data_IF_724732116680
#
_entry.id   IF_724732116680
#
_cell.length_a   1.000
_cell.length_b   1.000
_cell.length_c   1.000
_cell.angle_alpha   90.00
_cell.angle_beta   90.00
_cell.angle_gamma   90.00
#
_symmetry.space_group_name_H-M   'P 1'
#
loop_
_entity.id
_entity.type
_entity.pdbx_description
1 polymer ?
#
# COMPACT_ATOMS: atom_id res chain seq x y z
N UNK A 1 17.11 -13.11 -6.06
CA UNK A 1 15.87 -13.61 -5.66
C UNK A 1 16.04 -13.54 -4.09
N UNK A 2 14.56 -12.83 -3.41
CA UNK A 2 14.70 -12.53 -2.24
C UNK A 2 14.88 -13.71 -1.38
N UNK A 3 14.71 -14.87 -1.42
CA UNK A 3 13.41 -16.19 -0.64
C UNK A 3 14.88 -16.57 0.89
N UNK A 4 16.13 -16.19 0.95
CA UNK A 4 16.65 -16.63 1.95
C UNK A 4 16.58 -15.00 3.02
N UNK A 5 16.36 -14.20 2.21
CA UNK A 5 15.91 -12.59 3.00
C UNK A 5 14.78 -12.64 3.86
N UNK A 6 14.02 -12.82 3.74
CA UNK A 6 12.58 -12.85 3.81
C UNK A 6 12.58 -14.10 5.06
N UNK A 7 13.02 -15.38 4.80
CA UNK A 7 12.98 -15.66 5.88
C UNK A 7 13.35 -15.45 6.86
N UNK A 8 14.74 -15.22 7.37
CA UNK A 8 15.44 -14.39 8.46
C UNK A 8 14.40 -13.76 8.84
N UNK A 9 13.93 -12.42 8.41
CA UNK A 9 13.04 -11.32 8.38
C UNK A 9 11.57 -12.18 9.01
N UNK A 10 11.20 -13.29 8.79
CA UNK A 10 10.15 -13.83 9.12
C UNK A 10 10.39 -14.36 10.44
N UNK A 11 11.64 -15.18 10.78
CA UNK A 11 11.90 -15.76 11.68
C UNK A 11 12.12 -14.53 12.67
N UNK A 12 12.87 -13.31 12.78
CA UNK A 12 13.11 -12.29 13.41
C UNK A 12 11.76 -12.03 13.71
N UNK A 13 10.95 -11.35 13.38
CA UNK A 13 9.52 -11.06 13.76
C UNK A 13 8.50 -11.75 14.46
N UNK A 14 8.44 -13.26 14.32
CA UNK A 14 8.27 -14.06 15.49
C UNK A 14 8.96 -14.51 16.44
N UNK A 15 10.08 -14.17 16.82
CA UNK A 15 11.01 -14.00 18.12
C UNK A 15 10.47 -13.46 18.91
N UNK A 16 10.21 -11.70 18.04
CA UNK A 16 9.42 -10.37 18.69
C UNK A 16 7.85 -10.74 18.86
N UNK A 17 7.38 -11.39 19.03
CA UNK A 17 6.21 -12.37 19.05
C UNK A 17 4.98 -11.63 17.59
N UNK A 18 5.42 -10.93 17.38
CA UNK A 18 4.44 -10.92 15.84
C UNK A 18 3.98 -12.16 14.81
N UNK A 19 3.13 -12.19 14.26
CA UNK A 19 2.81 -13.17 13.37
C UNK A 19 3.10 -12.86 12.00
N UNK A 20 3.94 -13.89 11.58
CA UNK A 20 4.96 -13.52 10.47
C UNK A 20 4.88 -14.80 9.51
N UNK A 21 5.08 -14.95 8.38
CA UNK A 21 4.88 -15.69 7.24
C UNK A 21 5.59 -15.41 5.96
N UNK A 22 6.01 -16.60 5.38
CA UNK A 22 6.77 -16.38 4.56
C UNK A 22 5.91 -16.64 2.99
N UNK A 23 6.11 -16.11 2.00
CA UNK A 23 4.98 -16.39 0.78
C UNK A 23 5.99 -17.37 -0.27
N UNK A 24 5.80 -18.49 -0.39
CA UNK A 24 6.55 -19.43 -0.93
C UNK A 24 6.40 -18.71 -3.05
N UNK A 25 7.50 -18.52 -3.48
CA UNK A 25 8.48 -18.16 -4.65
C UNK A 25 8.35 -16.53 -4.68
N UNK A 26 7.55 -16.21 -3.35
CA UNK A 26 7.75 -14.92 -3.82
C UNK A 26 6.64 -13.65 -3.98
N UNK A 27 7.25 -12.46 -3.93
CA UNK A 27 7.01 -11.45 -5.25
C UNK A 27 6.56 -12.15 -7.20
N UNK A 28 7.66 -12.90 -7.13
CA UNK A 28 7.72 -13.42 -8.38
C UNK A 28 6.84 -14.50 -8.79
N UNK A 29 6.09 -15.46 -8.10
CA UNK A 29 5.68 -16.36 -7.98
C UNK A 29 4.12 -15.59 -8.35
N UNK A 30 4.06 -14.61 -7.36
CA UNK A 30 2.99 -13.79 -7.18
C UNK A 30 2.32 -13.28 -8.45
N UNK A 31 2.97 -12.31 -8.90
CA UNK A 31 3.51 -11.51 -10.08
C UNK A 31 2.89 -12.31 -11.73
N UNK A 32 3.28 -13.86 -11.30
CA UNK A 32 3.09 -14.80 -12.32
C UNK A 32 1.94 -15.29 -12.48
N UNK A 33 1.54 -15.28 -10.93
CA UNK A 33 -0.15 -15.85 -11.14
C UNK A 33 -1.37 -14.59 -11.19
N UNK A 34 -0.39 -13.54 -11.74
CA UNK A 34 -1.51 -12.38 -12.09
C UNK A 34 -2.31 -12.06 -11.41
N UNK A 35 -1.90 -12.25 -9.79
CA UNK A 35 -2.20 -11.22 -8.30
C UNK A 35 -2.37 -10.39 -8.69
N UNK A 36 -3.20 -9.19 -7.83
CA UNK A 36 -3.37 -7.51 -7.84
C UNK A 36 -1.80 -7.18 -7.75
N UNK A 37 -1.37 -6.09 -8.14
CA UNK A 37 0.03 -5.54 -8.44
C UNK A 37 -0.35 -3.58 -8.59
N UNK A 38 0.35 -3.33 -7.32
CA UNK A 38 0.29 -1.42 -7.65
C UNK A 38 1.94 -1.39 -8.29
N UNK A 39 1.70 -0.24 -9.37
CA UNK A 39 2.64 0.49 -9.81
C UNK A 39 3.07 0.92 -8.49
N UNK A 40 4.58 1.32 -8.50
CA UNK A 40 5.01 1.96 -7.41
C UNK A 40 5.04 3.44 -7.72
N UNK A 41 5.37 3.47 -9.02
CA UNK A 41 5.49 4.82 -9.80
C UNK A 41 4.26 5.60 -9.69
N UNK A 42 3.12 4.77 -9.84
CA UNK A 42 2.13 5.50 -9.51
C UNK A 42 1.47 6.17 -8.43
N UNK A 43 2.44 5.92 -7.63
CA UNK A 43 2.24 6.16 -5.68
C UNK A 43 2.33 7.80 -6.45
N UNK A 44 1.80 8.91 -4.96
CA UNK A 44 2.73 10.08 -5.21
C UNK A 44 3.89 9.92 -4.17
N UNK A 45 4.67 10.66 -4.18
CA UNK A 45 5.79 10.74 -4.00
C UNK A 45 5.56 11.11 -2.34
N UNK A 46 6.38 10.57 -1.29
CA UNK A 46 6.18 10.75 0.05
C UNK A 46 6.47 12.60 0.38
N UNK A 47 5.96 13.17 1.65
CA UNK A 47 6.00 14.22 1.91
C UNK A 47 7.26 14.19 2.75
N UNK A 48 7.62 15.49 3.26
CA UNK A 48 8.89 15.85 4.26
C UNK A 48 8.27 15.02 5.64
N UNK A 49 7.58 14.27 6.00
CA UNK A 49 6.92 13.46 7.21
C UNK A 49 6.65 12.16 6.62
N UNK A 50 7.35 11.83 5.13
CA UNK A 50 7.12 10.30 4.98
C UNK A 50 5.73 9.52 4.57
N UNK A 51 4.83 10.73 4.64
CA UNK A 51 3.43 10.52 4.09
C UNK A 51 3.24 10.80 2.51
N UNK A 52 2.01 9.66 2.14
CA UNK A 52 1.34 9.98 0.83
C UNK A 52 0.37 11.08 0.59
N UNK A 53 0.05 11.82 -0.23
CA UNK A 53 -1.02 13.15 -0.25
C UNK A 53 -1.51 12.97 -1.72
N UNK A 54 -2.90 12.37 -1.17
CA UNK A 54 -3.82 12.51 -2.31
C UNK A 54 -4.99 13.30 -1.64
N UNK A 55 -5.04 13.74 -3.31
CA UNK A 55 -6.35 14.48 -3.86
C UNK A 55 -7.24 13.62 -4.36
N UNK A 56 -8.68 14.03 -3.76
CA UNK A 56 -9.81 13.13 -4.48
C UNK A 56 -11.14 14.34 -4.45
N UNK A 57 -12.12 14.06 -5.34
CA UNK A 57 -12.74 15.39 -5.43
C UNK A 57 -14.48 14.90 -4.28
N UNK A 58 -14.76 16.18 -3.80
CA UNK A 58 -15.89 15.85 -2.79
C UNK A 58 -17.31 15.24 -3.75
N UNK A 59 -17.55 14.27 -3.36
CA UNK A 59 -18.97 13.77 -3.43
C UNK A 59 -19.12 11.88 -3.14
N UNK A 60 -19.89 12.02 -1.82
CA UNK A 60 -19.75 10.53 -1.35
C UNK A 60 -20.70 9.47 -1.92
N UNK A 61 -19.79 8.97 -3.03
CA UNK A 61 -20.56 7.62 -3.37
C UNK A 61 -19.31 7.05 -2.70
N UNK A 62 -20.07 4.91 -2.20
CA UNK A 62 -19.09 4.05 -1.48
C UNK A 62 -17.95 4.55 -1.66
N UNK A 63 -17.66 4.38 -2.98
CA UNK A 63 -16.16 4.03 -3.89
C UNK A 63 -15.12 5.34 -3.25
N UNK A 64 -15.77 6.50 -2.99
CA UNK A 64 -14.65 7.08 -2.32
C UNK A 64 -14.30 7.20 -0.86
N UNK A 65 -14.72 6.16 -0.30
CA UNK A 65 -14.13 5.69 1.57
C UNK A 65 -13.81 4.17 1.05
N UNK A 66 -13.86 3.41 0.28
CA UNK A 66 -13.17 1.89 0.14
C UNK A 66 -11.67 2.08 -0.12
N UNK A 67 -11.70 2.95 -1.58
CA UNK A 67 -9.65 3.72 -1.64
C UNK A 67 -9.17 3.95 -0.56
N UNK A 68 -9.39 5.17 -0.10
CA UNK A 68 -8.90 5.46 1.16
C UNK A 68 -8.44 4.60 2.34
N UNK A 69 -9.66 3.37 2.74
CA UNK A 69 -8.80 2.60 3.17
C UNK A 69 -8.02 1.44 3.03
N UNK A 70 -8.01 0.82 1.76
CA UNK A 70 -7.49 0.31 0.99
C UNK A 70 -5.64 0.89 0.81
N UNK A 71 -5.70 2.46 0.43
CA UNK A 71 -4.54 2.61 0.91
C UNK A 71 -3.71 2.90 1.66
N UNK A 72 -4.57 3.00 2.92
CA UNK A 72 -4.23 2.93 4.51
C UNK A 72 -4.14 1.63 4.63
N UNK A 73 -4.39 0.88 4.30
CA UNK A 73 -4.28 -0.70 4.57
C UNK A 73 -3.06 -1.35 4.09
N UNK A 74 -2.29 -1.00 2.95
CA UNK A 74 -2.07 -1.86 1.65
C UNK A 74 -0.60 -1.05 1.35
N UNK A 75 -0.96 0.77 1.77
CA UNK A 75 -0.01 1.25 0.84
C UNK A 75 0.93 1.75 1.62
N UNK A 76 0.16 3.33 3.09
CA UNK A 76 0.66 4.38 3.37
C UNK A 76 -0.12 3.98 4.47
N UNK A 77 0.08 3.65 5.79
CA UNK A 77 -0.63 4.09 7.13
C UNK A 77 -0.74 5.16 7.50
N UNK A 78 0.27 6.26 6.89
CA UNK A 78 0.06 7.42 6.82
C UNK A 78 -0.60 8.45 6.15
N UNK A 79 -1.17 8.05 5.05
CA UNK A 79 -1.97 8.61 3.74
C UNK A 79 -2.56 9.86 4.43
N UNK A 80 -3.08 10.63 3.57
CA UNK A 80 -3.47 12.26 3.71
C UNK A 80 -4.19 12.48 2.82
N UNK A 81 -5.49 12.09 2.75
CA UNK A 81 -6.58 12.63 1.64
C UNK A 81 -7.10 13.91 1.89
N UNK A 82 -7.12 14.90 0.78
CA UNK A 82 -7.34 16.60 0.89
C UNK A 82 -8.84 16.35 -0.17
N UNK A 83 -9.98 16.71 -0.12
CA UNK A 83 -11.39 16.64 -0.56
C UNK A 83 -12.07 18.12 -1.18
N UNK A 84 -11.32 18.01 -2.08
CA UNK A 84 -11.28 19.61 -2.75
C UNK A 84 -12.42 19.42 -4.03
N UNK A 85 -13.46 20.95 -4.11
CA UNK A 85 -14.13 20.94 -5.17
C UNK A 85 -14.22 20.64 -6.32
N UNK A 86 -14.98 19.99 -7.23
CA UNK A 86 -15.13 19.61 -8.29
C UNK A 86 -14.87 20.20 -9.75
N UNK A 87 -14.36 21.54 -9.26
CA UNK A 87 -13.81 22.12 -10.70
C UNK A 87 -12.34 22.27 -10.31
N UNK A 88 -11.71 21.67 -8.95
CA UNK A 88 -10.07 21.91 -8.81
C UNK A 88 -9.80 20.50 -9.32
N UNK A 89 -10.07 19.34 -10.20
CA UNK A 89 -9.35 18.31 -10.17
C UNK A 89 -9.47 18.18 -11.39
N UNK A 90 -8.24 18.33 -12.87
CA UNK A 90 -8.38 17.91 -13.35
C UNK A 90 -7.58 16.80 -13.88
#
# INVERSE_FOLDING_TARGET
RGQKLSQGVAAWLRHEGVSAETLEGGFAAWRDAKGPLIHAGKIPPRDEKGRTVWVTRTRPKVDRIACPWLIRRFIDPGAVFLFVEAAEVS
#
